data_IF_343419201655
#
_entry.id   IF_343419201655
#
_cell.length_a   1.000
_cell.length_b   1.000
_cell.length_c   1.000
_cell.angle_alpha   90.00
_cell.angle_beta   90.00
_cell.angle_gamma   90.00
#
_symmetry.space_group_name_H-M   'P 1'
#
loop_
_entity.id
_entity.type
_entity.pdbx_description
1 polymer ?
#
# COMPACT_ATOMS: atom_id res chain seq x y z
N UNK A 1 27.15 5.23 16.29
CA UNK A 1 25.83 5.13 15.97
C UNK A 1 24.96 5.72 17.17
N UNK A 2 24.30 6.59 16.86
CA UNK A 2 23.51 7.53 17.97
C UNK A 2 22.31 6.61 18.67
N UNK A 3 21.30 6.45 19.50
CA UNK A 3 20.37 5.78 20.02
C UNK A 3 19.61 6.21 19.07
N UNK A 4 19.16 7.46 18.35
CA UNK A 4 18.00 8.15 17.34
C UNK A 4 18.55 7.27 16.02
N UNK A 5 19.47 7.06 15.42
CA UNK A 5 19.74 6.27 14.46
C UNK A 5 19.51 4.83 14.66
N UNK A 6 20.02 4.66 15.76
CA UNK A 6 19.41 2.91 16.41
C UNK A 6 17.81 2.45 15.87
N UNK A 7 17.28 3.48 17.29
CA UNK A 7 15.68 3.56 17.11
C UNK A 7 15.18 3.96 15.50
N UNK A 8 15.62 4.60 14.70
CA UNK A 8 15.14 4.64 13.18
C UNK A 8 14.95 3.50 12.57
N UNK A 9 16.65 2.75 12.56
CA UNK A 9 16.80 1.53 11.98
C UNK A 9 16.16 0.62 12.41
N UNK A 10 15.67 -0.14 13.71
CA UNK A 10 15.20 -1.19 14.44
C UNK A 10 13.33 -0.49 13.99
N UNK A 11 12.84 0.74 14.03
CA UNK A 11 11.66 1.12 13.75
C UNK A 11 11.54 0.37 12.21
N UNK A 12 12.32 1.57 11.21
CA UNK A 12 12.02 1.04 9.67
C UNK A 12 12.68 -0.69 9.32
N UNK A 13 12.95 -1.10 10.26
CA UNK A 13 13.47 -2.80 9.48
C UNK A 13 11.91 -3.38 10.13
N UNK A 14 11.57 -3.28 11.47
CA UNK A 14 10.58 -3.74 11.29
C UNK A 14 9.09 -3.26 11.07
N UNK A 15 8.55 -2.19 10.37
CA UNK A 15 7.73 -1.95 9.79
C UNK A 15 7.79 -2.32 8.33
N UNK A 16 9.31 -2.35 7.81
CA UNK A 16 9.68 -3.13 6.89
C UNK A 16 9.08 -4.81 6.63
N UNK A 17 9.30 -5.11 7.49
CA UNK A 17 9.13 -6.84 7.77
C UNK A 17 7.55 -7.05 7.88
N UNK A 18 6.91 -6.17 8.88
CA UNK A 18 5.64 -6.13 8.63
C UNK A 18 4.56 -6.01 7.71
N UNK A 19 5.06 -4.95 6.74
CA UNK A 19 4.51 -4.50 5.96
C UNK A 19 4.80 -5.72 4.69
N UNK A 20 5.53 -6.71 4.85
CA UNK A 20 5.68 -7.56 4.20
C UNK A 20 4.26 -8.75 3.87
N UNK A 21 3.34 -8.63 5.22
CA UNK A 21 2.57 -9.68 5.62
C UNK A 21 1.29 -8.84 4.99
N UNK A 22 1.17 -7.68 5.26
CA UNK A 22 0.31 -6.54 5.40
C UNK A 22 -0.54 -6.51 4.01
N UNK A 23 -0.31 -6.53 2.87
CA UNK A 23 -0.66 -6.33 1.82
C UNK A 23 -1.43 -7.38 1.29
N UNK A 24 -0.70 -8.60 1.32
CA UNK A 24 -0.78 -9.64 1.10
C UNK A 24 -2.33 -10.51 1.57
N UNK A 25 -2.65 -10.19 3.21
CA UNK A 25 -3.31 -10.26 3.51
C UNK A 25 -4.93 -9.40 3.26
N UNK A 26 -4.52 -8.04 2.81
CA UNK A 26 -5.62 -7.48 2.22
C UNK A 26 -5.94 -8.11 1.26
N UNK A 27 -4.98 -8.49 0.16
CA UNK A 27 -5.61 -9.00 -0.92
C UNK A 27 -6.29 -9.95 -1.13
N UNK A 28 -6.07 -11.34 -0.15
CA UNK A 28 -6.47 -12.32 0.07
C UNK A 28 -6.95 -12.71 0.61
N UNK A 29 -7.67 -11.79 1.51
CA UNK A 29 -9.34 -12.09 2.42
C UNK A 29 -10.05 -11.53 1.40
N UNK A 30 -9.94 -10.78 0.77
CA UNK A 30 -10.66 -10.38 -0.38
C UNK A 30 -10.96 -10.98 -1.43
N UNK A 31 -9.96 -11.81 -1.87
CA UNK A 31 -9.78 -12.73 -3.17
C UNK A 31 -10.46 -14.21 -2.42
N UNK A 32 -10.11 -14.37 -1.29
CA UNK A 32 -10.94 -15.74 -0.55
C UNK A 32 -12.60 -15.70 -0.31
N UNK A 33 -12.41 -14.25 0.05
CA UNK A 33 -14.83 -13.98 0.11
C UNK A 33 -14.76 -14.34 -0.75
N UNK A 34 -14.33 -13.39 -2.19
CA UNK A 34 -15.17 -14.01 -3.61
C UNK A 34 -14.93 -15.12 -4.02
N UNK A 35 -14.13 -15.90 -3.82
CA UNK A 35 -14.10 -17.14 -4.50
C UNK A 35 -15.08 -18.19 -3.45
N UNK A 36 -15.48 -17.49 -1.91
CA UNK A 36 -16.37 -18.44 -1.86
C UNK A 36 -17.95 -17.42 -1.71
N UNK A 37 -18.21 -16.68 -2.21
CA UNK A 37 -18.95 -16.04 -2.81
C UNK A 37 -19.83 -16.92 -3.98
N UNK A 38 -18.55 -16.77 -5.15
CA UNK A 38 -19.01 -17.65 -6.22
C UNK A 38 -19.42 -19.18 -5.82
N UNK A 39 -18.78 -20.04 -4.62
CA UNK A 39 -19.23 -21.05 -4.28
C UNK A 39 -20.56 -21.32 -4.20
N UNK A 40 -20.79 -20.57 -3.32
CA UNK A 40 -22.32 -20.46 -2.55
C UNK A 40 -23.58 -19.96 -3.54
N UNK A 41 -23.05 -18.87 -4.30
CA UNK A 41 -24.05 -18.99 -5.30
C UNK A 41 -24.31 -19.99 -6.37
N UNK A 42 -23.22 -20.44 -6.60
CA UNK A 42 -22.92 -21.19 -7.91
C UNK A 42 -23.15 -22.81 -7.79
N UNK A 43 -22.76 -23.42 -6.20
CA UNK A 43 -22.84 -24.94 -6.17
C UNK A 43 -21.66 -25.43 -6.57
N UNK A 44 -20.66 -24.40 -7.36
CA UNK A 44 -19.37 -25.41 -7.71
C UNK A 44 -18.40 -25.48 -6.81
N UNK A 45 -17.67 -26.91 -6.70
CA UNK A 45 -17.01 -26.85 -5.21
C UNK A 45 -15.80 -26.73 -5.99
N UNK A 46 -15.61 -26.93 -7.06
CA UNK A 46 -14.20 -26.07 -7.34
C UNK A 46 -13.37 -24.56 -6.74
N UNK A 47 -14.40 -23.59 -6.80
CA UNK A 47 -14.28 -22.36 -5.79
C UNK A 47 -14.53 -22.93 -4.22
N UNK A 48 -15.42 -24.03 -3.75
CA UNK A 48 -15.11 -24.19 -2.33
C UNK A 48 -13.66 -24.90 -2.38
N UNK A 49 -12.67 -25.34 -3.35
CA UNK A 49 -11.58 -26.27 -2.83
C UNK A 49 -10.63 -24.69 -3.13
N UNK A 50 -11.31 -24.01 -3.92
CA UNK A 50 -10.64 -22.47 -4.06
C UNK A 50 -10.27 -21.63 -2.55
N UNK A 51 -11.01 -21.50 -2.81
CA UNK A 51 -11.06 -20.81 -0.99
C UNK A 51 -11.18 -21.68 0.12
N UNK A 52 -10.83 -23.01 0.24
CA UNK A 52 -9.81 -23.48 1.55
C UNK A 52 -8.56 -23.42 1.17
N UNK A 53 -7.69 -23.65 -0.31
CA UNK A 53 -6.43 -23.85 -0.74
C UNK A 53 -5.73 -22.30 -0.42
N UNK A 54 -6.05 -21.19 -0.89
CA UNK A 54 -5.84 -19.78 -0.64
C UNK A 54 -6.09 -19.23 0.85
N UNK A 55 -7.28 -19.75 1.41
CA UNK A 55 -7.52 -19.29 2.58
C UNK A 55 -6.59 -20.35 3.36
N UNK A 56 -5.82 -21.36 3.45
CA UNK A 56 -5.24 -21.75 4.42
C UNK A 56 -3.62 -20.93 4.21
N UNK A 57 -3.33 -20.10 3.08
CA UNK A 57 -2.27 -19.28 2.69
C UNK A 57 -2.55 -18.09 3.23
N UNK A 58 -3.40 -17.35 2.95
CA UNK A 58 -4.25 -16.09 3.61
C UNK A 58 -3.99 -16.17 5.47
N UNK A 59 -4.47 -17.61 5.43
CA UNK A 59 -4.13 -17.92 7.67
C UNK A 59 -2.73 -18.16 8.15
N UNK A 60 -2.43 -18.34 7.25
CA UNK A 60 -0.56 -18.36 7.21
C UNK A 60 -0.29 -17.12 7.45
N UNK A 61 -0.19 -16.24 6.26
CA UNK A 61 0.42 -14.93 5.99
C UNK A 61 -0.42 -13.81 7.21
N UNK A 62 -1.54 -13.90 7.52
CA UNK A 62 -2.33 -13.19 8.18
C UNK A 62 -1.65 -13.60 9.87
N UNK A 63 -1.39 -14.83 10.49
CA UNK A 63 -0.80 -14.99 11.57
C UNK A 63 0.81 -14.29 11.54
N UNK A 64 1.54 -14.32 10.87
CA UNK A 64 2.68 -13.49 10.55
C UNK A 64 2.61 -11.95 10.53
N UNK A 65 1.44 -11.31 9.99
CA UNK A 65 1.06 -10.19 10.24
C UNK A 65 0.51 -10.02 11.56
N UNK A 66 0.08 -10.70 12.49
CA UNK A 66 -0.38 -10.36 13.67
C UNK A 66 0.79 -10.28 14.16
N UNK A 67 1.38 -11.48 14.37
CA UNK A 67 3.30 -11.56 15.50
C UNK A 67 3.70 -10.19 14.77
N UNK A 68 4.32 -9.65 13.73
CA UNK A 68 4.83 -8.55 13.72
C UNK A 68 4.67 -7.20 13.74
N UNK A 69 3.25 -7.03 13.83
CA UNK A 69 2.45 -5.87 14.32
C UNK A 69 2.25 -5.59 15.92
N UNK A 70 2.43 -6.40 16.64
CA UNK A 70 2.14 -6.67 17.90
C UNK A 70 3.75 -5.64 18.56
N UNK A 71 4.72 -6.36 17.88
CA UNK A 71 5.69 -5.86 17.85
C UNK A 71 5.91 -4.69 17.70
N UNK A 72 5.12 -3.63 16.27
CA UNK A 72 5.31 -2.75 16.25
C UNK A 72 5.01 -1.69 16.77
N UNK A 73 3.65 -2.03 17.36
CA UNK A 73 2.76 -1.46 18.56
C UNK A 73 3.63 -1.30 19.80
N UNK A 74 4.03 -1.75 20.58
CA UNK A 74 4.66 -2.02 21.30
C UNK A 74 6.18 -1.33 21.28
N UNK A 75 6.70 -0.99 19.86
CA UNK A 75 8.06 0.00 19.34
C UNK A 75 7.37 1.39 19.94
N UNK A 76 6.29 2.04 20.12
CA UNK A 76 6.06 3.11 19.63
C UNK A 76 5.80 3.70 21.46
N UNK A 77 5.60 2.96 22.04
CA UNK A 77 5.96 2.97 23.41
C UNK A 77 7.52 2.91 24.30
N UNK A 78 8.08 2.08 23.75
CA UNK A 78 9.25 1.65 24.05
C UNK A 78 10.47 2.58 23.65
N UNK A 79 10.88 2.69 22.36
CA UNK A 79 11.79 3.35 21.55
C UNK A 79 11.16 4.90 21.46
N UNK A 80 9.75 5.37 21.45
CA UNK A 80 9.23 6.41 20.85
C UNK A 80 9.04 7.30 21.91
N UNK A 81 8.68 7.37 23.28
CA UNK A 81 8.69 7.62 24.43
C UNK A 81 7.88 8.99 24.75
N UNK A 82 8.35 9.73 24.07
CA UNK A 82 7.88 11.30 24.26
C UNK A 82 7.43 11.61 23.09
N UNK A 83 7.56 11.00 22.26
CA UNK A 83 6.50 11.21 20.56
C UNK A 83 5.38 10.81 21.23
N UNK A 84 5.25 9.45 21.90
CA UNK A 84 3.51 8.75 22.38
C UNK A 84 3.82 9.37 23.76
N UNK A 85 4.27 10.46 24.74
CA UNK A 85 3.64 11.72 25.41
C UNK A 85 3.16 12.44 24.54
N UNK A 86 3.73 13.02 23.81
CA UNK A 86 3.29 14.19 22.88
C UNK A 86 1.93 14.11 22.25
N UNK A 87 1.86 13.04 21.47
CA UNK A 87 0.50 12.91 20.62
C UNK A 87 -0.35 11.82 20.86
N UNK A 88 -0.15 11.51 22.06
CA UNK A 88 -0.46 9.70 22.43
C UNK A 88 -2.09 10.38 22.22
N UNK A 89 -2.97 11.03 22.74
CA UNK A 89 -4.15 11.31 23.47
C UNK A 89 -4.78 11.84 21.31
N UNK A 90 -4.00 11.62 20.29
CA UNK A 90 -4.63 12.18 19.12
C UNK A 90 -4.04 11.08 18.19
N UNK A 91 -2.87 10.16 18.58
CA UNK A 91 -2.45 8.86 17.48
C UNK A 91 -2.81 7.84 18.45
N UNK A 92 -3.00 7.70 19.97
CA UNK A 92 -3.78 6.40 20.73
C UNK A 92 -4.83 6.27 20.28
N UNK A 93 -5.77 6.99 19.92
CA UNK A 93 -7.11 6.61 19.73
C UNK A 93 -7.47 5.74 18.19
N UNK A 94 -7.44 6.29 17.26
CA UNK A 94 -7.07 5.30 16.22
C UNK A 94 -6.64 3.85 16.52
N UNK A 95 -5.15 4.08 16.84
CA UNK A 95 -4.74 2.33 17.18
C UNK A 95 -5.74 1.77 18.34
N UNK A 96 -6.34 2.20 19.17
CA UNK A 96 -7.30 1.45 20.53
C UNK A 96 -8.75 1.14 19.54
N UNK A 97 -9.14 1.57 18.85
CA UNK A 97 -9.97 1.90 17.61
C UNK A 97 -10.37 0.22 17.10
N UNK A 98 -8.97 0.55 16.33
CA UNK A 98 -8.29 -0.59 15.39
C UNK A 98 -8.03 -1.52 16.33
N UNK A 99 -7.53 -2.16 17.31
CA UNK A 99 -7.74 -3.25 18.26
C UNK A 99 -8.88 -3.93 18.87
N UNK A 100 -9.85 -2.78 19.13
CA UNK A 100 -11.37 -3.50 19.95
C UNK A 100 -12.29 -3.60 18.64
N UNK A 101 -12.48 -2.70 17.68
CA UNK A 101 -13.11 -3.11 16.54
C UNK A 101 -12.37 -3.87 15.31
N UNK A 102 -11.56 -3.95 14.70
CA UNK A 102 -11.01 -4.21 13.63
C UNK A 102 -10.38 -6.02 14.31
N UNK A 103 -9.87 -5.80 15.01
CA UNK A 103 -8.89 -7.31 15.46
C UNK A 103 -9.70 -8.06 15.93
N UNK A 104 -11.07 -7.64 16.83
CA UNK A 104 -11.74 -8.38 17.76
C UNK A 104 -12.49 -9.14 16.52
N UNK A 105 -13.28 -8.74 15.32
CA UNK A 105 -14.37 -8.45 14.75
C UNK A 105 -13.52 -9.74 13.78
N UNK A 106 -12.16 -9.33 13.14
CA UNK A 106 -11.13 -10.40 12.64
C UNK A 106 -11.08 -11.74 13.34
N UNK A 107 -10.53 -11.50 14.52
CA UNK A 107 -10.49 -12.82 14.88
C UNK A 107 -11.35 -13.98 15.65
N UNK A 108 -12.35 -13.08 15.79
CA UNK A 108 -13.50 -14.14 15.79
C UNK A 108 -14.10 -14.96 14.94
N UNK A 109 -14.27 -14.32 13.83
CA UNK A 109 -15.02 -14.46 12.68
C UNK A 109 -14.45 -14.95 11.63
N UNK A 110 -13.07 -15.04 11.84
CA UNK A 110 -11.55 -16.07 11.45
C UNK A 110 -12.01 -17.82 11.68
N UNK A 111 -11.97 -17.95 13.38
CA UNK A 111 -11.87 -18.52 14.00
C UNK A 111 -13.41 -19.15 13.42
N UNK A 112 -14.68 -18.41 13.19
CA UNK A 112 -15.27 -19.35 12.35
C UNK A 112 -15.40 -20.16 11.29
N UNK A 113 -14.47 -19.08 10.29
CA UNK A 113 -14.40 -19.56 9.26
C UNK A 113 -13.25 -20.35 9.18
N UNK A 114 -12.14 -20.46 9.89
CA UNK A 114 -11.49 -21.78 9.63
C UNK A 114 -11.96 -22.95 9.82
N UNK A 115 -12.63 -23.19 11.66
CA UNK A 115 -13.59 -24.24 11.36
C UNK A 115 -14.86 -24.54 11.34
N UNK A 116 -15.52 -23.78 10.38
CA UNK A 116 -16.77 -23.22 10.37
C UNK A 116 -17.11 -24.47 9.08
N UNK A 117 -16.60 -24.96 8.53
CA UNK A 117 -16.94 -25.47 6.92
C UNK A 117 -18.15 -26.79 7.38
N UNK A 118 -17.91 -27.59 8.33
CA UNK A 118 -18.70 -28.45 8.36
C UNK A 118 -19.54 -28.19 9.83
N UNK A 119 -19.76 -27.20 10.20
CA UNK A 119 -20.29 -26.78 11.59
C UNK A 119 -21.17 -25.68 11.69
N UNK A 120 -21.51 -24.77 10.79
CA UNK A 120 -21.87 -23.65 10.81
C UNK A 120 -22.86 -23.82 9.02
N UNK A 121 -23.81 -23.20 8.89
CA UNK A 121 -24.88 -23.24 7.45
C UNK A 121 -23.71 -22.19 6.20
N UNK A 122 -23.19 -22.68 5.11
CA UNK A 122 -22.70 -22.18 4.14
C UNK A 122 -22.91 -20.48 3.77
N UNK A 123 -24.38 -19.75 4.21
CA UNK A 123 -24.21 -18.69 4.65
C UNK A 123 -23.96 -18.17 5.53
N UNK A 124 -23.24 -18.53 6.87
CA UNK A 124 -22.99 -18.01 8.23
C UNK A 124 -21.06 -17.97 8.04
N UNK A 125 -20.98 -19.00 6.81
CA UNK A 125 -18.88 -19.08 6.69
C UNK A 125 -19.21 -18.57 6.09
N UNK A 126 -19.69 -18.06 4.81
CA UNK A 126 -19.82 -16.77 3.97
C UNK A 126 -19.99 -15.45 4.14
N UNK A 127 -20.84 -15.34 5.49
CA UNK A 127 -20.58 -13.85 6.33
C UNK A 127 -19.25 -13.87 7.07
N UNK A 128 -19.09 -14.85 7.46
CA UNK A 128 -17.78 -14.98 7.92
C UNK A 128 -16.46 -14.49 7.71
N UNK A 129 -16.26 -14.59 6.71
CA UNK A 129 -15.21 -14.56 5.38
C UNK A 129 -15.18 -12.98 5.22
N UNK A 130 -16.25 -12.47 4.75
CA UNK A 130 -16.47 -11.12 4.38
C UNK A 130 -16.41 -10.03 5.55
N UNK A 131 -17.16 -10.64 6.74
CA UNK A 131 -16.49 -9.58 7.67
C UNK A 131 -15.36 -9.64 7.94
N UNK A 132 -14.19 -10.91 8.13
CA UNK A 132 -12.99 -10.28 8.57
C UNK A 132 -12.40 -9.99 7.02
N UNK A 133 -12.85 -10.00 5.83
CA UNK A 133 -11.82 -9.40 4.73
C UNK A 133 -12.68 -7.66 4.86
N UNK A 134 -13.42 -7.15 4.98
CA UNK A 134 -13.89 -6.20 5.58
C UNK A 134 -13.21 -5.59 6.84
N UNK A 135 -13.09 -6.37 7.71
CA UNK A 135 -12.53 -5.93 9.15
C UNK A 135 -10.64 -5.10 8.80
N UNK A 136 -9.93 -6.32 7.89
CA UNK A 136 -8.72 -6.40 7.81
C UNK A 136 -8.48 -4.98 6.87
N UNK A 137 -9.40 -4.64 5.98
CA UNK A 137 -9.31 -3.56 5.13
C UNK A 137 -9.77 -2.22 6.01
N UNK A 138 -10.88 -2.36 6.65
CA UNK A 138 -11.04 -1.38 8.18
C UNK A 138 -9.93 -1.09 8.98
N UNK A 139 -9.18 -1.66 9.23
CA UNK A 139 -7.67 -1.58 9.50
C UNK A 139 -7.35 -0.72 9.55
N UNK A 140 -6.85 -1.00 8.52
CA UNK A 140 -5.88 -0.49 7.53
C UNK A 140 -6.51 1.36 7.53
N UNK A 141 -7.56 1.55 7.63
CA UNK A 141 -7.96 3.07 7.97
C UNK A 141 -7.65 3.58 8.93
N UNK A 142 -7.51 3.02 10.40
CA UNK A 142 -7.31 3.58 11.71
C UNK A 142 -5.81 3.56 11.89
N UNK A 143 -5.13 2.77 11.40
CA UNK A 143 -3.78 3.29 11.36
C UNK A 143 -3.47 4.33 10.31
N UNK A 144 -3.84 4.17 8.73
CA UNK A 144 -3.57 5.37 7.96
C UNK A 144 -4.25 6.61 8.61
N UNK A 145 -5.37 6.40 9.09
CA UNK A 145 -5.88 7.85 9.77
C UNK A 145 -4.51 8.57 11.00
N UNK A 146 -4.00 7.56 11.46
CA UNK A 146 -2.79 8.05 12.51
C UNK A 146 -1.08 8.33 11.73
N UNK A 147 -1.12 7.22 10.82
CA UNK A 147 -0.50 7.99 10.02
C UNK A 147 -0.23 9.18 9.02
N UNK A 148 -1.66 9.96 8.41
CA UNK A 148 -2.40 11.10 8.20
C UNK A 148 -2.30 12.07 8.83
N UNK A 149 -2.34 11.89 10.14
CA UNK A 149 -2.06 13.03 11.40
C UNK A 149 -0.11 13.33 11.16
N UNK A 150 0.22 12.41 11.18
CA UNK A 150 2.06 12.33 11.13
C UNK A 150 2.62 13.09 9.84
N UNK A 151 1.36 13.52 9.16
CA UNK A 151 1.99 13.94 7.41
C UNK A 151 1.25 15.46 7.25
N UNK A 152 0.40 15.13 7.94
CA UNK A 152 -0.58 16.68 7.40
C UNK A 152 -1.80 17.00 9.14
N UNK A 153 -0.91 17.51 9.89
CA UNK A 153 -1.72 17.59 11.32
C UNK A 153 -3.29 18.45 11.32
N UNK A 154 -4.07 17.94 11.90
CA UNK A 154 -5.40 18.70 11.87
C UNK A 154 -6.22 18.04 13.22
N UNK A 155 -6.96 19.10 13.70
CA UNK A 155 -7.36 18.69 14.65
C UNK A 155 -7.13 18.62 15.96
N UNK A 156 -5.96 19.56 16.49
CA UNK A 156 -5.33 19.17 17.61
C UNK A 156 -5.25 20.71 18.19
N UNK A 157 -5.14 20.57 19.34
CA UNK A 157 -4.20 22.03 20.29
C UNK A 157 -3.44 21.18 20.66
N UNK A 158 -2.03 22.60 21.06
CA UNK A 158 -1.16 22.40 21.64
C UNK A 158 -1.27 22.98 23.14
N UNK A 159 -1.11 22.27 24.04
CA UNK A 159 -0.67 22.50 25.91
C UNK A 159 0.70 22.66 26.05
N UNK A 160 1.06 23.11 27.42
CA UNK A 160 2.21 22.98 27.42
C UNK A 160 3.13 22.13 27.08
N UNK A 161 2.80 20.84 27.52
CA UNK A 161 3.36 19.53 27.66
C UNK A 161 2.96 18.41 26.74
N UNK A 162 1.73 18.83 25.74
CA UNK A 162 1.43 17.72 24.69
C UNK A 162 0.36 18.53 23.76
N UNK A 163 0.07 17.44 22.73
CA UNK A 163 -0.89 17.70 21.41
C UNK A 163 -2.43 17.25 22.27
N UNK A 164 -3.19 17.87 21.97
CA UNK A 164 -4.63 17.01 22.51
C UNK A 164 -5.61 17.89 21.32
N UNK A 165 -6.35 16.33 21.15
CA UNK A 165 -7.18 16.13 19.59
C UNK A 165 -8.78 17.61 20.41
N UNK A 166 -8.85 17.81 19.62
CA UNK A 166 -9.85 18.73 19.75
C UNK A 166 -11.33 18.52 18.81
N UNK A 167 -11.13 17.78 17.97
CA UNK A 167 -12.51 17.16 17.02
C UNK A 167 -11.59 15.62 16.23
N UNK A 168 -12.41 14.52 16.93
CA UNK A 168 -11.99 12.93 15.80
C UNK A 168 -13.09 13.18 14.80
N UNK A 169 -13.91 13.58 14.48
CA UNK A 169 -14.88 13.93 12.96
C UNK A 169 -13.33 14.85 11.81
N UNK A 170 -13.03 15.27 12.58
CA UNK A 170 -11.75 16.18 11.30
C UNK A 170 -10.98 15.96 11.42
N UNK A 171 -10.46 14.83 12.57
CA UNK A 171 -9.04 13.87 12.04
C UNK A 171 -9.16 12.83 11.16
N UNK A 172 -10.46 12.14 11.04
CA UNK A 172 -10.82 11.01 10.48
C UNK A 172 -11.56 11.71 9.27
N UNK A 173 -11.50 12.62 8.76
CA UNK A 173 -11.86 13.65 7.83
C UNK A 173 -10.66 13.84 6.40
N UNK A 174 -9.67 14.03 7.75
CA UNK A 174 -8.31 14.28 7.46
C UNK A 174 -8.25 14.15 5.51
N UNK A 175 -7.63 14.97 4.72
CA UNK A 175 -7.54 15.08 3.26
C UNK A 175 -6.62 13.98 2.92
N UNK A 176 -5.90 13.96 3.31
CA UNK A 176 -4.67 12.99 3.87
C UNK A 176 -4.94 11.51 3.18
N UNK A 177 -5.92 11.32 4.35
CA UNK A 177 -6.87 10.24 4.73
C UNK A 177 -7.13 9.54 3.53
N UNK A 178 -7.84 10.36 2.81
CA UNK A 178 -8.42 9.76 1.51
C UNK A 178 -7.89 9.92 0.62
N UNK A 179 -6.87 10.48 0.10
CA UNK A 179 -5.66 9.99 -0.99
C UNK A 179 -5.00 9.06 -0.21
N UNK A 180 -4.36 8.61 0.94
CA UNK A 180 -3.72 7.80 1.42
C UNK A 180 -4.21 6.42 1.07
N UNK A 181 -5.31 6.40 1.58
CA UNK A 181 -5.81 5.23 2.04
C UNK A 181 -6.15 4.44 0.91
N UNK A 182 -7.26 4.90 -0.11
CA UNK A 182 -7.67 4.11 -1.25
C UNK A 182 -6.12 3.46 -1.68
N UNK A 183 -5.57 3.89 -2.18
CA UNK A 183 -4.17 3.91 -3.02
C UNK A 183 -3.34 2.70 -1.75
N UNK A 184 -3.46 2.36 -0.46
CA UNK A 184 -2.51 1.01 0.23
C UNK A 184 -3.13 -0.16 0.07
N UNK A 185 -5.22 0.06 0.10
CA UNK A 185 -5.33 -0.50 0.15
C UNK A 185 -5.74 -1.36 -1.25
N UNK A 186 -6.12 -0.52 -2.35
CA UNK A 186 -5.51 -1.19 -3.63
C UNK A 186 -4.77 -1.97 -4.23
N UNK A 187 -3.13 -1.44 -3.59
CA UNK A 187 -1.88 -1.64 -4.21
C UNK A 187 -2.41 -2.99 -2.86
N UNK A 188 -2.38 -3.50 -1.81
CA UNK A 188 -2.84 -4.55 -1.00
C UNK A 188 -3.73 -5.92 -2.11
N UNK A 189 -4.79 -5.22 -2.87
CA UNK A 189 -5.44 -6.03 -3.39
C UNK A 189 -4.63 -6.66 -4.57
N UNK A 190 -3.26 -5.94 -5.43
CA UNK A 190 -3.13 -5.76 -6.58
C UNK A 190 -2.16 -7.16 -6.11
N UNK A 191 -1.21 -6.88 -4.61
CA UNK A 191 -0.22 -8.03 -4.19
C UNK A 191 -0.86 -9.29 -4.05
N UNK A 192 -1.95 -9.22 -3.76
CA UNK A 192 -2.92 -10.80 -3.55
C UNK A 192 -3.38 -11.31 -5.11
N UNK A 193 -3.72 -10.65 -5.83
CA UNK A 193 -3.91 -10.41 -7.28
C UNK A 193 -2.82 -11.16 -7.55
N UNK A 194 -1.64 -10.67 -8.10
CA UNK A 194 -0.29 -10.70 -8.08
C UNK A 194 0.55 -12.09 -7.43
N UNK A 195 0.15 -12.42 -6.61
CA UNK A 195 0.39 -13.79 -5.52
C UNK A 195 -0.65 -15.15 -6.31
N UNK A 196 -1.90 -15.38 -6.66
CA UNK A 196 -2.18 -15.65 -7.31
C UNK A 196 -1.97 -16.34 -8.68
N UNK A 197 -2.02 -15.18 -9.41
CA UNK A 197 -1.43 -15.07 -10.70
C UNK A 197 0.04 -15.62 -10.56
N UNK A 198 0.76 -15.97 -10.01
CA UNK A 198 2.46 -16.30 -10.19
C UNK A 198 2.24 -17.76 -9.40
N UNK A 199 1.23 -18.12 -8.45
CA UNK A 199 1.25 -19.01 -8.67
C UNK A 199 0.36 -20.26 -8.69
N UNK A 200 -0.42 -20.01 -9.91
CA UNK A 200 -1.38 -20.17 -10.61
C UNK A 200 -0.51 -20.83 -11.71
N UNK A 201 0.33 -19.51 -12.52
CA UNK A 201 0.98 -19.38 -13.68
C UNK A 201 2.06 -20.72 -13.39
N UNK A 202 2.87 -21.09 -12.15
CA UNK A 202 3.55 -21.87 -11.92
C UNK A 202 2.81 -23.20 -11.87
N UNK A 203 1.85 -23.72 -11.51
CA UNK A 203 1.05 -24.99 -11.55
C UNK A 203 0.70 -24.87 -12.68
N UNK A 204 0.02 -24.07 -13.76
CA UNK A 204 -0.26 -24.58 -15.28
C UNK A 204 0.50 -24.82 -15.86
N UNK A 205 2.21 -24.34 -15.88
CA UNK A 205 3.30 -24.79 -16.55
C UNK A 205 3.45 -25.99 -16.56
N UNK A 206 3.43 -26.57 -14.96
CA UNK A 206 3.39 -28.04 -14.61
C UNK A 206 2.21 -29.33 -14.78
N UNK A 207 1.48 -28.23 -15.68
CA UNK A 207 -0.16 -29.11 -15.93
C UNK A 207 -0.95 -30.09 -14.85
N UNK A 208 -0.96 -29.01 -13.38
CA UNK A 208 -1.13 -29.92 -12.40
C UNK A 208 -2.81 -29.22 -12.48
N UNK A 209 -3.20 -29.46 -11.87
CA UNK A 209 -4.65 -29.20 -11.42
C UNK A 209 -5.49 -28.51 -12.53
N UNK A 210 -5.55 -28.51 -13.57
CA UNK A 210 -5.71 -27.52 -14.54
C UNK A 210 -6.91 -26.98 -14.24
N UNK A 211 -8.21 -27.00 -14.19
CA UNK A 211 -9.37 -26.68 -13.93
C UNK A 211 -9.11 -25.65 -13.04
N UNK A 212 -8.49 -26.14 -11.45
CA UNK A 212 -8.59 -25.40 -10.40
C UNK A 212 -7.69 -24.17 -10.50
N UNK A 213 -6.45 -24.28 -11.57
CA UNK A 213 -5.41 -22.82 -11.60
C UNK A 213 -6.16 -22.37 -12.91
N UNK A 214 -6.78 -22.69 -13.50
CA UNK A 214 -7.04 -21.65 -14.43
C UNK A 214 -8.40 -20.80 -14.04
N UNK A 215 -9.07 -21.17 -13.02
CA UNK A 215 -9.95 -20.18 -12.88
C UNK A 215 -9.69 -19.70 -11.87
N UNK A 216 -8.49 -19.92 -10.75
CA UNK A 216 -8.20 -19.43 -9.71
C UNK A 216 -7.31 -18.22 -11.01
N UNK A 217 -6.50 -18.54 -11.84
CA UNK A 217 -5.85 -17.35 -12.45
C UNK A 217 -6.26 -16.50 -13.29
N UNK A 218 -8.14 -16.71 -13.48
CA UNK A 218 -9.36 -16.13 -14.27
C UNK A 218 -9.78 -14.64 -13.04
N UNK A 219 -9.98 -15.75 -11.95
CA UNK A 219 -9.96 -14.71 -11.07
C UNK A 219 -9.21 -13.21 -10.87
N UNK A 220 -7.97 -13.98 -10.44
CA UNK A 220 -6.85 -12.86 -9.82
C UNK A 220 -6.52 -12.74 -11.40
N UNK A 221 -6.31 -12.37 -12.40
CA UNK A 221 -6.69 -11.81 -13.98
C UNK A 221 -7.38 -10.64 -13.98
N UNK A 222 -9.13 -11.01 -13.33
CA UNK A 222 -9.76 -9.85 -13.50
C UNK A 222 -9.85 -8.95 -12.36
N UNK A 223 -9.64 -9.60 -11.12
CA UNK A 223 -9.24 -8.42 -9.44
C UNK A 223 -8.26 -7.47 -9.96
N UNK A 224 -6.92 -8.44 -10.30
CA UNK A 224 -5.97 -7.70 -10.40
C UNK A 224 -5.80 -6.68 -11.26
N UNK A 225 -6.15 -6.95 -12.42
CA UNK A 225 -6.45 -5.73 -13.57
C UNK A 225 -7.44 -4.40 -12.89
N UNK A 226 -8.52 -4.86 -12.39
CA UNK A 226 -8.97 -3.80 -11.45
C UNK A 226 -8.63 -3.02 -10.76
N UNK A 227 -7.63 -4.04 -9.47
CA UNK A 227 -7.02 -2.87 -8.70
C UNK A 227 -5.65 -2.24 -8.91
N UNK A 228 -5.00 -2.97 -10.18
CA UNK A 228 -3.49 -2.05 -10.90
C UNK A 228 -4.15 -0.99 -11.26
N UNK A 229 -5.59 -0.50 -12.24
CA UNK A 229 -5.49 -0.06 -12.88
C UNK A 229 -6.17 1.51 -11.57
N UNK A 230 -6.86 0.96 -10.78
CA UNK A 230 -7.40 1.51 -9.76
C UNK A 230 -6.42 2.69 -9.05
N UNK A 231 -5.66 1.93 -8.47
CA UNK A 231 -4.48 2.15 -8.05
C UNK A 231 -3.38 3.60 -8.63
N UNK A 232 -3.08 2.77 -9.53
CA UNK A 232 -2.74 4.07 -10.61
C UNK A 232 -3.28 5.23 -10.82
N UNK A 233 -4.07 4.60 -10.68
CA UNK A 233 -5.21 6.34 -11.04
C UNK A 233 -5.60 7.13 -9.71
N UNK A 234 -5.62 6.32 -8.28
CA UNK A 234 -5.76 7.04 -7.09
C UNK A 234 -3.76 7.30 -7.23
N UNK A 235 -3.26 6.67 -7.10
CA UNK A 235 -1.81 7.39 -7.09
C UNK A 235 -1.23 8.31 -7.63
N UNK A 236 -1.90 9.12 -9.08
CA UNK A 236 -1.58 10.06 -9.89
C UNK A 236 -2.65 10.86 -9.14
N UNK A 237 -3.86 10.73 -8.27
CA UNK A 237 -4.70 11.95 -7.23
C UNK A 237 -3.87 12.22 -6.30
N UNK A 238 -3.43 11.05 -5.93
CA UNK A 238 -2.71 11.56 -4.42
C UNK A 238 -1.42 12.35 -4.83
N UNK A 239 -0.31 11.87 -6.02
CA UNK A 239 0.71 12.79 -6.45
C UNK A 239 0.65 14.41 -6.24
N UNK A 240 -0.84 14.69 -6.96
CA UNK A 240 -1.03 15.69 -7.18
C UNK A 240 -1.49 16.78 -5.76
N UNK A 241 -2.25 16.17 -4.98
CA UNK A 241 -2.31 16.59 -3.65
C UNK A 241 -1.00 16.62 -2.64
N UNK A 242 0.10 15.94 -3.04
CA UNK A 242 0.88 15.88 -2.19
C UNK A 242 1.65 17.23 -3.23
N UNK A 243 1.73 17.62 -4.29
CA UNK A 243 2.56 18.70 -4.67
C UNK A 243 2.10 19.97 -4.11
N UNK A 244 1.14 19.86 -3.32
CA UNK A 244 0.42 21.39 -2.73
C UNK A 244 0.58 21.47 -1.28
N UNK A 245 0.19 19.94 -0.90
CA UNK A 245 0.30 19.65 0.68
C UNK A 245 1.80 19.33 1.23
N UNK A 246 2.57 18.52 0.21
CA UNK A 246 3.76 18.34 0.72
C UNK A 246 5.09 18.50 -0.64
N UNK A 247 4.94 19.71 -1.24
CA UNK A 247 6.27 20.15 -2.31
C UNK A 247 7.69 19.88 -2.06
N UNK A 248 8.23 19.71 -0.91
CA UNK A 248 9.37 18.97 -0.57
C UNK A 248 9.67 17.37 -0.76
N UNK A 249 8.77 16.87 -0.71
CA UNK A 249 8.64 15.39 -0.68
C UNK A 249 8.64 14.74 -2.31
N UNK A 250 7.78 15.81 -3.24
CA UNK A 250 7.19 15.77 -4.20
C UNK A 250 8.97 16.20 -5.14
N UNK A 251 9.51 16.95 -4.83
CA UNK A 251 10.62 18.17 -5.63
C UNK A 251 11.70 16.98 -4.91
N UNK A 252 11.28 16.44 -3.95
CA UNK A 252 12.73 15.43 -3.85
C UNK A 252 12.38 14.34 -4.67
N UNK A 253 11.03 13.51 -4.66
CA UNK A 253 10.78 13.04 -5.49
C UNK A 253 10.92 12.97 -7.03
N UNK A 254 11.44 13.73 -7.15
CA UNK A 254 11.68 14.15 -9.03
C UNK A 254 13.08 15.06 -8.93
N UNK A 255 13.83 15.19 -7.72
CA UNK A 255 15.25 15.48 -7.68
C UNK A 255 15.25 17.16 -8.10
N UNK A 256 14.26 17.93 -8.13
CA UNK A 256 14.16 19.09 -8.63
C UNK A 256 14.98 20.55 -7.63
N UNK A 257 15.72 20.52 -8.13
CA UNK A 257 16.66 21.82 -7.12
C UNK A 257 16.19 22.46 -7.43
N UNK A 258 16.09 23.14 -8.77
CA UNK A 258 15.68 24.62 -8.79
C UNK A 258 14.00 25.03 -9.28
N UNK A 259 13.09 25.64 -8.85
CA UNK A 259 12.08 26.03 -9.36
C UNK A 259 12.14 26.03 -11.01
N UNK A 260 11.21 25.25 -11.91
CA UNK A 260 10.78 25.29 -13.13
C UNK A 260 9.19 25.24 -14.20
N UNK A 261 9.39 26.02 -14.62
CA UNK A 261 8.26 26.12 -15.56
C UNK A 261 8.27 26.25 -16.70
N UNK A 262 8.17 25.04 -17.44
CA UNK A 262 7.70 24.13 -17.15
C UNK A 262 8.75 22.68 -16.57
N UNK A 263 8.40 22.08 -15.42
CA UNK A 263 9.09 21.22 -14.54
C UNK A 263 9.46 20.16 -15.62
N UNK A 264 10.17 20.04 -15.52
CA UNK A 264 11.48 18.32 -16.49
C UNK A 264 10.68 16.97 -15.56
N UNK A 265 10.92 16.09 -16.03
CA UNK A 265 10.81 14.52 -15.14
C UNK A 265 12.00 13.80 -15.46
N UNK A 266 13.17 13.96 -14.81
CA UNK A 266 13.97 13.20 -14.64
C UNK A 266 13.75 11.69 -14.46
N UNK A 267 13.59 10.89 -15.55
CA UNK A 267 13.78 9.56 -15.71
C UNK A 267 15.15 9.01 -14.65
N UNK A 268 16.06 8.97 -15.77
CA UNK A 268 17.41 8.94 -14.99
C UNK A 268 18.27 9.78 -14.15
N UNK A 269 19.04 10.19 -13.07
CA UNK A 269 19.66 11.55 -12.78
C UNK A 269 20.80 10.47 -11.83
N UNK A 270 21.75 11.50 -11.67
CA UNK A 270 22.97 11.53 -10.85
C UNK A 270 23.14 12.81 -9.97
N UNK A 271 22.20 12.37 -8.94
CA UNK A 271 22.42 13.45 -7.49
C UNK A 271 23.76 13.69 -6.78
N UNK A 272 23.58 15.02 -6.45
CA UNK A 272 25.17 15.28 -5.82
C UNK A 272 24.39 16.02 -4.60
N UNK A 273 23.79 15.71 -3.72
CA UNK A 273 23.40 16.50 -2.37
C UNK A 273 23.75 16.94 -1.49
N UNK A 274 25.17 16.82 -1.52
CA UNK A 274 26.37 18.01 -1.30
C UNK A 274 26.22 19.49 -2.14
N UNK A 275 26.33 19.55 -3.40
CA UNK A 275 26.25 20.49 -4.15
C UNK A 275 24.99 21.05 -4.78
N UNK A 276 23.91 20.07 -4.19
CA UNK A 276 22.32 20.03 -4.18
C UNK A 276 21.97 20.56 -5.70
N UNK A 277 22.69 19.60 -6.57
CA UNK A 277 22.35 19.61 -7.85
C UNK A 277 22.28 18.14 -8.60
N UNK A 278 21.74 18.49 -9.73
CA UNK A 278 21.80 16.87 -10.77
C UNK A 278 22.96 16.81 -11.59
N UNK A 279 23.95 16.37 -11.23
CA UNK A 279 25.41 16.15 -12.35
C UNK A 279 25.28 15.37 -13.54
N UNK A 280 24.11 15.07 -13.69
CA UNK A 280 24.05 14.60 -15.12
C UNK A 280 22.16 14.27 -14.90
N UNK A 281 21.78 14.33 -15.81
CA UNK A 281 20.34 13.49 -16.16
C UNK A 281 19.95 13.41 -17.52
N UNK A 282 19.08 12.20 -17.82
CA UNK A 282 17.94 11.97 -18.90
C UNK A 282 16.62 12.65 -18.07
N UNK A 283 15.78 13.67 -18.49
CA UNK A 283 14.79 14.19 -18.24
C UNK A 283 13.60 14.56 -19.34
N UNK A 284 12.73 14.15 -19.30
CA UNK A 284 11.36 14.67 -20.25
C UNK A 284 10.64 15.88 -20.20
N UNK A 285 10.82 16.91 -20.81
CA UNK A 285 10.42 18.29 -20.73
C UNK A 285 9.17 18.21 -20.46
N UNK A 286 8.51 19.01 -19.83
CA UNK A 286 7.78 19.30 -19.00
C UNK A 286 6.44 18.55 -18.76
N UNK A 287 7.19 17.25 -18.48
CA UNK A 287 6.54 15.85 -17.40
C UNK A 287 6.22 16.30 -16.34
N UNK A 288 6.35 16.51 -15.53
CA UNK A 288 6.51 17.08 -14.19
C UNK A 288 5.26 17.99 -14.14
N UNK A 289 5.09 18.91 -14.75
CA UNK A 289 4.01 19.54 -15.01
C UNK A 289 3.13 19.10 -15.00
N UNK A 290 2.81 18.08 -16.16
CA UNK A 290 1.83 17.15 -16.79
C UNK A 290 1.29 16.27 -15.61
N UNK A 291 2.21 15.74 -14.36
CA UNK A 291 1.97 15.05 -13.79
C UNK A 291 1.35 15.37 -12.45
N UNK A 292 1.50 16.90 -12.07
CA UNK A 292 1.46 17.88 -11.18
C UNK A 292 -0.18 18.27 -11.67
N UNK A 293 -0.19 19.04 -12.83
CA UNK A 293 -1.55 19.96 -13.26
C UNK A 293 -2.05 19.18 -14.31
N UNK A 294 -1.83 17.95 -14.68
CA UNK A 294 -2.49 17.33 -16.22
C UNK A 294 -2.21 18.10 -17.78
N UNK A 295 -1.40 19.15 -17.53
CA UNK A 295 -1.07 20.17 -18.67
C UNK A 295 0.44 20.25 -18.35
N UNK A 296 1.05 20.13 -19.42
CA UNK A 296 2.89 20.74 -20.09
C UNK A 296 3.08 21.72 -19.52
N UNK A 297 2.56 22.89 -18.78
CA UNK A 297 2.67 23.74 -18.05
C UNK A 297 2.45 24.16 -16.90
N UNK A 298 2.86 25.27 -15.98
CA UNK A 298 2.99 25.29 -14.96
C UNK A 298 4.02 24.78 -13.90
N UNK A 299 4.35 25.83 -12.83
CA UNK A 299 5.99 26.23 -12.36
C UNK A 299 5.63 24.83 -11.27
N UNK A 300 6.80 23.97 -10.96
CA UNK A 300 7.09 23.35 -9.72
C UNK A 300 8.12 23.73 -9.04
N UNK A 301 7.54 24.28 -7.90
CA UNK A 301 8.76 24.86 -7.06
C UNK A 301 9.90 23.53 -6.89
N UNK A 302 11.05 23.87 -6.53
CA UNK A 302 12.52 23.09 -6.37
C UNK A 302 12.89 23.24 -4.74
N UNK A 303 13.47 22.25 -4.54
CA UNK A 303 13.54 22.22 -3.06
C UNK A 303 14.81 23.40 -2.27
N UNK A 304 14.93 24.44 -3.48
CA UNK A 304 15.97 25.36 -2.93
C UNK A 304 14.99 26.63 -2.56
N UNK A 305 14.25 26.35 -3.16
CA UNK A 305 13.42 27.46 -2.86
C UNK A 305 12.49 27.07 -1.33
N UNK A 306 11.74 25.78 -1.74
CA UNK A 306 11.18 25.50 -0.65
C UNK A 306 11.89 25.06 0.95
N UNK A 307 13.50 25.04 0.77
CA UNK A 307 13.95 25.10 1.54
C UNK A 307 14.19 26.23 2.58
N UNK A 308 14.60 27.20 1.54
CA UNK A 308 14.07 29.16 2.32
C UNK A 308 13.11 29.17 2.63
N UNK A 309 11.79 28.90 2.40
CA UNK A 309 10.40 29.14 2.09
C UNK A 309 10.27 27.89 3.93
N UNK A 310 10.69 27.58 3.81
CA UNK A 310 10.62 26.43 5.47
C UNK A 310 11.30 26.89 6.65
N UNK A 311 12.75 27.62 6.05
CA UNK A 311 13.62 28.31 7.15
C UNK A 311 12.89 29.40 7.92
N UNK A 312 12.61 30.07 6.60
CA UNK A 312 11.77 31.35 6.79
C UNK A 312 10.44 30.79 7.99
N UNK A 313 9.72 29.82 7.81
CA UNK A 313 8.65 29.34 9.10
C UNK A 313 9.14 28.97 9.99
N UNK A 314 10.02 27.79 10.16
CA UNK A 314 10.48 26.82 10.96
C UNK A 314 11.59 27.16 11.78
N UNK A 315 12.53 28.47 11.35
CA UNK A 315 13.68 28.61 11.96
C UNK A 315 14.87 28.04 10.99
N UNK A 316 16.07 28.44 11.53
CA UNK A 316 17.00 27.58 10.93
C UNK A 316 17.47 26.09 10.98
N UNK A 317 17.63 25.23 9.68
CA UNK A 317 17.43 24.08 9.60
C UNK A 317 16.99 23.23 8.34
N UNK A 318 17.80 22.07 8.63
CA UNK A 318 17.90 21.22 6.72
C UNK A 318 16.16 20.50 7.24
N UNK A 319 15.72 20.68 6.18
CA UNK A 319 14.17 20.51 5.77
C UNK A 319 13.80 19.46 4.61
N UNK A 320 15.29 19.53 4.04
CA UNK A 320 15.47 18.72 2.49
C UNK A 320 15.87 17.14 2.93
N UNK A 321 14.59 16.15 2.54
CA UNK A 321 14.72 14.86 2.90
C UNK A 321 15.89 14.17 2.12
N UNK A 322 16.06 13.14 2.39
CA UNK A 322 16.92 12.05 1.69
C UNK A 322 16.55 11.72 0.33
N UNK A 323 16.81 12.99 -0.87
CA UNK A 323 16.79 13.26 -1.84
C UNK A 323 16.99 11.46 -3.02
N UNK A 324 18.22 11.49 -2.52
CA UNK A 324 18.51 9.93 -3.35
C UNK A 324 17.62 8.18 -3.31
N UNK A 325 16.87 8.71 -1.78
CA UNK A 325 16.24 7.64 -1.24
C UNK A 325 14.69 7.84 -2.16
N UNK A 326 14.19 8.78 -2.07
CA UNK A 326 12.85 9.25 -1.96
C UNK A 326 12.68 9.25 -3.38
N UNK A 327 13.92 9.79 -4.33
CA UNK A 327 13.94 9.75 -5.81
C UNK A 327 13.91 8.22 -6.35
N UNK A 328 14.71 7.39 -6.27
CA UNK A 328 14.83 5.82 -6.47
C UNK A 328 13.64 5.00 -6.09
N UNK A 329 13.21 5.29 -5.26
CA UNK A 329 11.95 4.58 -4.17
C UNK A 329 11.01 5.00 -5.27
N UNK A 330 10.41 6.35 -5.62
CA UNK A 330 9.93 6.52 -6.66
C UNK A 330 9.62 6.30 -7.89
N UNK A 331 10.83 6.27 -8.41
CA UNK A 331 10.95 5.13 -9.69
C UNK A 331 10.80 3.84 -10.04
N UNK A 332 10.95 3.27 -8.95
CA UNK A 332 10.88 2.02 -8.91
C UNK A 332 8.92 1.54 -8.50
N UNK A 333 8.80 2.52 -7.76
CA UNK A 333 7.46 2.39 -7.65
C UNK A 333 6.36 2.26 -8.47
N UNK A 334 6.76 3.43 -9.64
CA UNK A 334 6.26 3.69 -10.62
C UNK A 334 6.20 2.89 -11.86
N UNK A 335 7.79 2.31 -12.04
CA UNK A 335 8.15 1.58 -12.91
C UNK A 335 7.51 0.10 -12.41
N UNK A 336 7.77 -0.39 -11.10
CA UNK A 336 7.09 -1.56 -11.10
C UNK A 336 5.50 -1.45 -11.23
N UNK A 337 4.62 -0.09 -10.69
CA UNK A 337 3.36 0.08 -11.21
C UNK A 337 3.24 -0.47 -12.51
N UNK A 338 3.82 0.31 -13.33
CA UNK A 338 3.75 0.53 -14.52
C UNK A 338 3.79 -0.96 -15.73
N UNK A 339 4.54 -1.66 -14.88
CA UNK A 339 4.86 -3.14 -15.35
C UNK A 339 3.89 -3.92 -14.91
N UNK A 340 3.44 -3.66 -13.96
CA UNK A 340 2.35 -4.55 -13.53
C UNK A 340 0.97 -4.32 -14.22
N UNK A 341 0.52 -3.18 -14.37
CA UNK A 341 -0.33 -2.53 -15.62
C UNK A 341 -0.53 -3.58 -16.84
N UNK A 342 0.60 -3.53 -17.09
CA UNK A 342 0.92 -4.42 -18.72
C UNK A 342 0.67 -5.61 -18.38
N UNK A 343 1.34 -6.53 -17.11
CA UNK A 343 0.94 -7.58 -16.80
C UNK A 343 -0.51 -8.14 -16.76
N UNK A 344 -0.80 -7.44 -15.90
CA UNK A 344 -2.11 -7.61 -15.33
C UNK A 344 -3.00 -7.90 -16.52
N UNK A 345 -2.94 -6.74 -17.47
CA UNK A 345 -3.89 -6.59 -19.01
C UNK A 345 -3.73 -7.92 -19.54
N UNK A 346 -2.35 -8.39 -19.98
CA UNK A 346 -1.66 -9.42 -20.48
C UNK A 346 -2.41 -10.71 -19.92
N UNK A 347 -2.75 -10.80 -18.42
CA UNK A 347 -3.16 -11.93 -17.76
C UNK A 347 -4.67 -11.95 -18.31
N UNK A 348 -5.48 -10.60 -18.15
CA UNK A 348 -6.87 -10.84 -18.59
C UNK A 348 -6.83 -11.28 -20.13
N UNK A 349 -6.34 -10.53 -20.85
CA UNK A 349 -6.52 -11.25 -21.89
C UNK A 349 -6.21 -12.70 -22.03
N UNK A 350 -5.11 -13.06 -21.42
CA UNK A 350 -5.19 -14.54 -21.61
C UNK A 350 -6.09 -15.53 -21.00
N UNK A 351 -6.63 -14.93 -19.88
CA UNK A 351 -7.97 -15.63 -19.33
C UNK A 351 -8.85 -15.87 -19.61
N UNK A 352 -9.25 -14.87 -20.66
CA UNK A 352 -10.36 -15.31 -21.68
C UNK A 352 -10.55 -16.09 -22.88
N UNK A 353 -8.79 -16.70 -22.61
CA UNK A 353 -9.20 -17.62 -23.93
C UNK A 353 -9.63 -18.76 -23.23
N UNK A 354 -9.57 -19.37 -21.98
CA UNK A 354 -10.15 -20.34 -21.48
C UNK A 354 -8.85 -21.35 -21.19
N UNK A 355 -7.64 -20.79 -21.86
CA UNK A 355 -6.72 -21.89 -22.30
C UNK A 355 -5.14 -20.88 -21.86
N UNK A 356 -5.20 -20.33 -20.76
CA UNK A 356 -4.31 -19.31 -20.41
C UNK A 356 -2.40 -20.49 -20.24
N UNK A 357 -2.49 -21.53 -20.45
CA UNK A 357 -1.65 -22.47 -19.90
C UNK A 357 -0.83 -22.61 -21.46
N UNK A 358 -1.67 -22.16 -22.83
CA UNK A 358 -0.98 -21.77 -24.33
C UNK A 358 -0.46 -20.79 -24.26
N UNK A 359 0.12 -19.84 -23.71
CA UNK A 359 0.98 -18.63 -23.62
C UNK A 359 2.02 -19.09 -22.60
N UNK A 360 2.93 -20.02 -22.73
CA UNK A 360 4.31 -20.72 -21.68
C UNK A 360 4.99 -20.06 -21.78
N UNK A 361 5.54 -18.76 -22.63
CA UNK A 361 6.31 -18.06 -22.56
C UNK A 361 5.68 -16.83 -21.18
N UNK A 362 4.79 -16.41 -21.52
CA UNK A 362 3.95 -15.27 -20.47
C UNK A 362 4.20 -16.17 -18.88
N UNK A 363 3.39 -16.97 -18.89
CA UNK A 363 3.33 -18.11 -17.93
C UNK A 363 4.62 -18.07 -16.89
N UNK A 364 6.00 -17.71 -17.59
CA UNK A 364 7.39 -17.97 -16.65
C UNK A 364 7.80 -16.73 -16.22
N UNK A 365 6.99 -15.49 -16.36
CA UNK A 365 7.07 -14.62 -16.04
C UNK A 365 6.53 -14.20 -14.94
N UNK A 366 5.40 -14.65 -14.62
CA UNK A 366 4.52 -14.22 -13.56
C UNK A 366 4.65 -14.73 -12.21
N UNK A 367 5.37 -16.29 -12.50
CA UNK A 367 6.20 -16.35 -10.59
C UNK A 367 6.87 -15.24 -10.31
N UNK A 368 7.84 -14.36 -11.11
CA UNK A 368 8.95 -13.61 -10.72
C UNK A 368 7.86 -12.33 -10.47
N UNK A 369 6.94 -12.00 -11.22
CA UNK A 369 5.88 -11.25 -11.04
C UNK A 369 5.73 -10.97 -9.73
N UNK A 370 5.79 -12.02 -8.66
CA UNK A 370 4.95 -11.91 -7.47
C UNK A 370 6.00 -11.03 -6.69
N UNK A 371 7.03 -10.54 -6.82
CA UNK A 371 8.20 -9.28 -6.13
C UNK A 371 7.93 -8.10 -6.09
N UNK A 372 6.69 -7.49 -7.53
CA UNK A 372 6.97 -6.74 -8.42
C UNK A 372 5.79 -5.40 -6.70
N UNK A 373 4.98 -6.15 -6.69
CA UNK A 373 4.13 -5.09 -5.38
C UNK A 373 4.40 -5.43 -4.41
N UNK A 374 6.04 -5.87 -4.00
CA UNK A 374 6.72 -5.51 -2.53
C UNK A 374 7.80 -4.54 -2.95
#
# INVERSE_FOLDING_TARGET
MSELILARWQFGLTSAYHFLFVPLTLGLSMLVAIMETIYVRSGNETYKKMAQFWGKLFVINFSMGVVTGIVMVFQFGMNWSEYSRFVGDIFGVPLAIEALLAFFLESTFLGIWIFGWEKVSEKVHLLSIWLVAIASNLSSLWILTANSFMQNPVAYTLTETRAEMTNFLELLTNPYVWHQFPHVILSGFTTGAFFILGISAYHLLRKNNLEFFRNSFKVGAVFGLISVLLVAGVGHKQGQFLIETQPMKMAAAEALWETADPAPFAVVALIDEKKQENTWEIALPGMTSFLAYNKFAGEVKGMKDLQLEQEARYGPGNYIPPVKTVYWSFRFMVGAGSLMVLLALVAFIRSRSGRPETAAGFLKILPWAIALPY
#
